data_IF_512114875139
#
_entry.id   IF_512114875139
#
_cell.length_a   1.000
_cell.length_b   1.000
_cell.length_c   1.000
_cell.angle_alpha   90.00
_cell.angle_beta   90.00
_cell.angle_gamma   90.00
#
_symmetry.space_group_name_H-M   'P 1'
#
loop_
_entity.id
_entity.type
_entity.pdbx_description
1 polymer ?
#
# COMPACT_ATOMS: atom_id res chain seq x y z
N UNK A 1 20.86 3.37 19.19
CA UNK A 1 19.46 2.82 19.25
C UNK A 1 20.14 1.82 18.35
N UNK A 2 19.80 0.10 18.26
CA UNK A 2 19.93 -0.81 17.64
C UNK A 2 19.32 -0.26 16.43
N UNK A 3 19.65 -0.38 15.41
CA UNK A 3 19.41 -0.32 13.95
C UNK A 3 18.82 -1.59 13.65
N UNK A 4 17.24 -0.94 13.87
CA UNK A 4 16.05 -2.28 13.68
C UNK A 4 16.41 -2.61 11.87
N UNK A 5 17.14 -3.24 11.68
CA UNK A 5 16.84 -3.66 10.16
C UNK A 5 15.80 -3.70 9.53
N UNK A 6 15.84 -2.41 8.02
CA UNK A 6 14.95 -2.43 7.23
C UNK A 6 14.13 -4.05 6.67
N UNK A 7 12.65 -3.80 6.07
CA UNK A 7 12.26 -5.04 6.04
C UNK A 7 13.24 -5.66 4.56
N UNK A 8 13.33 -5.24 3.96
CA UNK A 8 14.31 -5.33 2.50
C UNK A 8 15.49 -5.76 3.00
N UNK A 9 15.92 -5.51 4.12
CA UNK A 9 17.03 -6.00 4.81
C UNK A 9 16.99 -7.60 5.77
N UNK A 10 15.86 -8.11 5.54
CA UNK A 10 15.30 -9.35 6.03
C UNK A 10 15.70 -10.26 5.04
N UNK A 11 15.61 -11.63 5.82
CA UNK A 11 15.55 -13.19 5.51
C UNK A 11 16.64 -12.94 4.31
N UNK A 12 16.94 -14.32 3.61
CA UNK A 12 18.15 -14.73 2.58
C UNK A 12 18.35 -14.43 1.23
N UNK A 13 19.52 -13.73 0.37
CA UNK A 13 19.55 -13.50 -0.36
C UNK A 13 19.74 -14.57 -1.66
N UNK A 14 18.56 -14.38 -2.57
CA UNK A 14 18.49 -15.35 -3.39
C UNK A 14 18.37 -15.26 -5.43
N UNK A 15 18.80 -16.17 -6.07
CA UNK A 15 18.58 -15.65 -7.33
C UNK A 15 16.96 -15.41 -8.14
N UNK A 16 17.35 -14.66 -9.14
CA UNK A 16 15.83 -14.44 -9.66
C UNK A 16 15.41 -16.25 -10.34
N UNK A 17 16.14 -17.08 -10.90
CA UNK A 17 16.23 -18.41 -10.87
C UNK A 17 15.72 -18.84 -10.20
N UNK A 18 15.86 -19.32 -8.78
CA UNK A 18 15.45 -19.14 -7.51
C UNK A 18 13.98 -19.22 -6.95
N UNK A 19 14.30 -17.55 -7.82
CA UNK A 19 12.67 -17.16 -6.96
C UNK A 19 11.65 -17.53 -8.13
N UNK A 20 11.81 -17.68 -9.60
CA UNK A 20 10.97 -17.74 -10.19
C UNK A 20 10.93 -19.64 -10.05
N UNK A 21 11.78 -20.29 -9.08
CA UNK A 21 11.40 -21.97 -9.55
C UNK A 21 10.50 -21.79 -8.39
N UNK A 22 10.81 -21.23 -7.41
CA UNK A 22 9.94 -21.39 -5.66
C UNK A 22 8.35 -20.59 -5.91
N UNK A 23 8.12 -19.57 -6.87
CA UNK A 23 7.32 -18.94 -7.19
C UNK A 23 6.38 -19.46 -8.96
N UNK A 24 6.82 -20.87 -9.02
CA UNK A 24 6.15 -21.47 -10.74
C UNK A 24 5.27 -21.70 -10.58
N UNK A 25 4.57 -20.77 -11.87
CA UNK A 25 2.89 -21.01 -11.62
C UNK A 25 2.38 -20.22 -11.11
N UNK A 26 3.15 -19.35 -10.66
CA UNK A 26 2.03 -18.21 -9.61
C UNK A 26 2.10 -17.17 -10.67
N UNK A 27 0.21 -16.96 -9.94
CA UNK A 27 -0.11 -15.50 -10.88
C UNK A 27 0.47 -14.29 -10.97
N UNK A 28 1.64 -13.69 -10.04
CA UNK A 28 2.12 -12.47 -9.89
C UNK A 28 3.68 -12.36 -10.60
N UNK A 29 4.40 -14.01 -10.96
CA UNK A 29 5.41 -14.13 -11.08
C UNK A 29 6.12 -13.41 -12.30
N UNK A 30 5.11 -12.90 -13.00
CA UNK A 30 5.97 -12.34 -14.35
C UNK A 30 5.77 -10.83 -13.41
N UNK A 31 4.80 -10.11 -12.65
CA UNK A 31 4.96 -8.60 -12.42
C UNK A 31 6.20 -8.79 -11.84
N UNK A 32 6.52 -9.49 -10.31
CA UNK A 32 7.25 -9.31 -9.71
C UNK A 32 8.74 -9.39 -11.09
N UNK A 33 8.58 -10.38 -11.81
CA UNK A 33 10.02 -10.15 -12.63
C UNK A 33 10.31 -9.28 -13.35
N UNK A 34 9.42 -8.27 -14.03
CA UNK A 34 9.61 -7.33 -14.07
C UNK A 34 10.20 -6.04 -14.08
N UNK A 35 10.26 -6.12 -12.53
CA UNK A 35 11.23 -5.27 -11.38
C UNK A 35 12.86 -5.29 -11.66
N UNK A 36 13.06 -6.52 -12.68
CA UNK A 36 14.40 -6.80 -12.93
C UNK A 36 15.18 -5.98 -14.14
N UNK A 37 13.66 -4.89 -15.25
CA UNK A 37 14.07 -4.89 -16.58
C UNK A 37 13.44 -2.90 -16.02
N UNK A 38 12.76 -2.57 -15.02
CA UNK A 38 11.97 -1.44 -14.70
C UNK A 38 12.99 -0.76 -13.62
N UNK A 39 14.70 -0.95 -13.70
CA UNK A 39 15.40 -0.69 -12.81
C UNK A 39 16.62 -0.29 -13.62
N UNK A 40 17.53 1.11 -13.10
CA UNK A 40 18.68 1.02 -13.55
C UNK A 40 19.94 -0.37 -12.84
N UNK A 41 19.62 -0.45 -12.10
CA UNK A 41 20.66 -1.76 -11.30
C UNK A 41 19.58 -2.68 -11.18
N UNK A 42 19.74 -3.92 -11.52
CA UNK A 42 19.04 -5.20 -10.63
C UNK A 42 19.12 -5.36 -9.09
N UNK A 43 18.29 -5.16 -8.17
CA UNK A 43 18.58 -5.63 -7.17
C UNK A 43 18.12 -7.05 -6.93
N UNK A 44 19.12 -7.33 -5.61
CA UNK A 44 19.26 -9.01 -5.33
C UNK A 44 17.77 -8.89 -5.05
N UNK A 45 17.73 -10.29 -5.11
CA UNK A 45 15.98 -10.49 -4.66
C UNK A 45 16.34 -11.30 -3.06
N UNK A 46 15.15 -11.04 -2.28
CA UNK A 46 15.55 -11.82 -0.87
C UNK A 46 13.65 -12.59 -0.75
N UNK A 47 14.10 -13.53 0.00
CA UNK A 47 13.33 -14.02 0.67
C UNK A 47 13.21 -14.69 1.76
N UNK A 48 11.84 -14.56 2.39
CA UNK A 48 11.82 -14.70 3.62
C UNK A 48 10.95 -15.63 4.04
N UNK A 49 11.19 -17.02 3.90
CA UNK A 49 10.43 -18.35 4.41
C UNK A 49 9.74 -17.74 5.55
N UNK A 50 8.05 -18.22 5.69
CA UNK A 50 7.32 -18.34 6.62
C UNK A 50 7.03 -16.83 6.59
N UNK A 51 6.30 -16.75 7.66
CA UNK A 51 5.68 -15.35 7.81
C UNK A 51 6.39 -14.56 9.36
N UNK A 52 6.37 -13.09 8.95
CA UNK A 52 6.37 -12.03 9.54
C UNK A 52 5.58 -11.62 10.62
N UNK A 53 5.96 -11.50 11.93
CA UNK A 53 5.06 -11.14 12.83
C UNK A 53 5.87 -10.21 13.81
N UNK A 54 5.47 -8.97 14.17
CA UNK A 54 6.15 -8.19 15.18
C UNK A 54 5.25 -7.38 15.65
N UNK A 55 5.70 -6.31 16.85
CA UNK A 55 4.88 -5.31 17.28
C UNK A 55 5.08 -4.15 17.46
N UNK A 56 6.46 -3.84 16.18
CA UNK A 56 6.88 -2.35 15.88
C UNK A 56 6.88 -2.17 14.46
N UNK A 57 6.62 -1.20 14.11
CA UNK A 57 6.69 -0.25 12.99
C UNK A 57 8.00 -1.16 11.95
N UNK A 58 7.39 -1.43 10.45
CA UNK A 58 8.89 -2.27 9.69
C UNK A 58 8.38 -0.88 8.39
N UNK A 59 9.85 -0.68 7.86
CA UNK A 59 9.85 -0.09 6.93
C UNK A 59 10.95 -0.73 5.90
N UNK A 60 10.59 -0.13 4.32
CA UNK A 60 11.50 -0.76 3.81
C UNK A 60 12.72 0.03 3.60
N UNK A 61 13.99 0.11 3.33
CA UNK A 61 15.38 1.34 2.60
C UNK A 61 14.21 1.67 1.27
N UNK A 62 15.73 2.93 0.70
CA UNK A 62 15.39 3.88 -0.35
C UNK A 62 15.22 2.63 -1.56
N UNK A 63 15.68 1.81 -1.73
CA UNK A 63 15.66 0.58 -2.79
C UNK A 63 16.69 0.90 -3.50
N UNK A 64 16.55 0.12 -5.17
CA UNK A 64 15.87 -0.56 -5.57
C UNK A 64 15.79 -1.90 -4.80
N UNK A 65 14.54 -2.60 -4.43
CA UNK A 65 14.22 -3.71 -3.39
C UNK A 65 13.51 -4.67 -3.93
N UNK A 66 13.99 -6.08 -3.94
CA UNK A 66 12.69 -7.10 -4.41
C UNK A 66 12.89 -8.34 -3.35
N UNK A 67 11.79 -7.99 -2.64
CA UNK A 67 11.43 -8.84 -1.27
C UNK A 67 10.05 -9.58 -1.24
N UNK A 68 10.22 -10.81 -1.18
CA UNK A 68 8.95 -11.77 -1.17
C UNK A 68 8.91 -12.47 0.36
N UNK A 69 8.02 -12.50 0.68
CA UNK A 69 7.88 -13.08 1.64
C UNK A 69 6.44 -14.00 1.90
N UNK A 70 6.90 -15.58 1.63
CA UNK A 70 6.25 -16.89 1.59
C UNK A 70 5.75 -17.31 2.86
N UNK A 71 4.76 -16.20 3.62
CA UNK A 71 3.42 -16.14 4.63
C UNK A 71 3.01 -14.68 4.92
N UNK A 72 2.35 -14.91 5.97
CA UNK A 72 2.25 -13.66 6.33
C UNK A 72 2.91 -12.22 6.74
N UNK A 73 2.53 -10.98 7.00
CA UNK A 73 3.08 -9.88 6.78
C UNK A 73 2.37 -9.11 8.05
N UNK A 74 2.53 -9.17 9.39
CA UNK A 74 1.53 -9.05 10.28
C UNK A 74 2.52 -7.91 11.50
N UNK A 75 2.11 -7.08 11.76
CA UNK A 75 2.36 -6.23 12.47
C UNK A 75 1.20 -4.94 13.87
N UNK A 76 1.70 -4.76 14.40
CA UNK A 76 0.88 -4.02 15.49
C UNK A 76 1.28 -2.27 15.13
N UNK A 77 2.43 -1.88 14.47
CA UNK A 77 2.57 -0.85 14.12
C UNK A 77 2.42 -0.20 12.81
N UNK A 78 2.98 0.71 12.17
CA UNK A 78 3.11 0.83 10.82
C UNK A 78 3.69 0.40 9.73
N UNK A 79 3.17 -0.01 8.32
CA UNK A 79 4.26 -0.09 7.19
C UNK A 79 4.50 0.62 6.26
N UNK A 80 5.80 1.22 6.01
CA UNK A 80 6.41 2.11 5.22
C UNK A 80 7.20 1.24 4.09
N UNK A 81 6.70 1.31 2.89
CA UNK A 81 7.37 0.95 1.67
C UNK A 81 7.19 2.26 0.81
N UNK A 82 8.65 2.34 0.75
CA UNK A 82 9.41 3.63 0.22
C UNK A 82 10.46 3.14 -0.77
N UNK A 83 10.67 4.22 -1.75
CA UNK A 83 12.02 3.71 -2.61
C UNK A 83 12.37 5.52 -2.87
N UNK A 84 13.51 6.00 -3.24
CA UNK A 84 14.15 6.86 -3.95
C UNK A 84 13.35 6.97 -5.54
N UNK A 85 13.42 7.91 -5.50
CA UNK A 85 12.83 8.13 -6.88
C UNK A 85 13.41 7.48 -8.47
N UNK A 86 12.91 7.00 -9.15
CA UNK A 86 13.06 5.77 -10.06
C UNK A 86 13.52 4.52 -9.65
N UNK A 87 13.48 4.19 -8.31
CA UNK A 87 14.07 3.03 -7.83
C UNK A 87 12.87 1.56 -7.47
N UNK A 88 12.57 1.81 -8.89
CA UNK A 88 10.82 0.66 -9.10
C UNK A 88 11.43 -0.64 -7.98
N UNK A 89 10.45 -0.86 -7.21
CA UNK A 89 10.70 -1.82 -6.00
C UNK A 89 9.53 -2.37 -5.99
N UNK A 90 9.40 -4.13 -5.50
CA UNK A 90 8.91 -5.06 -5.87
C UNK A 90 8.41 -6.00 -4.22
N UNK A 91 7.26 -5.89 -3.61
CA UNK A 91 7.06 -6.57 -2.75
C UNK A 91 5.84 -7.33 -2.70
N UNK A 92 5.98 -8.78 -2.94
CA UNK A 92 5.42 -10.13 -2.60
C UNK A 92 4.99 -10.39 -1.26
N UNK A 93 3.38 -11.00 -0.86
CA UNK A 93 3.53 -11.15 0.61
C UNK A 93 2.29 -12.44 -0.09
N UNK A 94 2.56 -13.63 0.37
CA UNK A 94 1.79 -14.32 -0.55
C UNK A 94 0.87 -14.79 0.61
N UNK A 95 0.94 -14.91 1.62
CA UNK A 95 -0.48 -14.97 2.98
C UNK A 95 -1.14 -13.72 3.04
N UNK A 96 -1.44 -13.13 4.24
CA UNK A 96 -2.33 -11.99 4.46
C UNK A 96 -1.28 -10.55 4.70
N UNK A 97 -1.78 -9.70 4.95
CA UNK A 97 -0.81 -8.00 5.11
C UNK A 97 -1.54 -7.30 6.43
N UNK A 98 -1.86 -7.62 7.86
CA UNK A 98 -2.27 -6.73 8.88
C UNK A 98 -1.15 -5.32 9.49
N UNK A 99 -1.78 -4.83 9.87
CA UNK A 99 -1.24 -3.28 10.49
C UNK A 99 -1.80 -2.66 10.85
N UNK A 100 -1.23 -1.45 11.14
CA UNK A 100 -1.95 -0.20 12.20
C UNK A 100 -2.64 0.55 10.66
N UNK A 101 -1.58 1.45 10.00
CA UNK A 101 -1.59 2.03 9.24
C UNK A 101 -0.48 1.10 7.85
N UNK A 102 -0.78 1.33 6.72
CA UNK A 102 -0.09 1.67 5.74
C UNK A 102 0.51 2.32 4.87
N UNK A 103 1.52 3.16 4.49
CA UNK A 103 2.30 3.84 3.56
C UNK A 103 3.05 3.81 2.55
N UNK A 104 2.67 3.40 1.36
CA UNK A 104 3.67 3.48 -0.01
C UNK A 104 4.00 4.85 -0.80
N UNK A 105 4.87 4.86 -1.64
CA UNK A 105 5.44 6.03 -2.36
C UNK A 105 6.48 5.62 -3.26
N UNK A 106 6.91 6.64 -3.81
CA UNK A 106 7.89 6.25 -4.88
C UNK A 106 7.81 5.27 -6.05
N UNK A 107 7.99 4.59 -6.78
CA UNK A 107 8.16 3.14 -7.40
C UNK A 107 7.80 1.99 -6.49
N UNK A 108 7.26 1.89 -5.33
CA UNK A 108 6.83 0.50 -4.52
C UNK A 108 5.77 0.52 -5.09
N UNK A 109 5.59 -1.20 -5.25
CA UNK A 109 4.96 -2.14 -5.84
C UNK A 109 4.69 -3.32 -4.95
N UNK A 110 3.61 -2.92 -4.30
CA UNK A 110 2.97 -4.34 -3.14
C UNK A 110 2.13 -5.19 -3.82
N UNK A 111 2.23 -6.16 -3.43
CA UNK A 111 1.04 -7.17 -4.23
C UNK A 111 0.93 -8.11 -2.63
N UNK A 112 -0.41 -8.70 -2.40
CA UNK A 112 -0.91 -9.73 -1.55
C UNK A 112 -2.01 -10.68 -1.84
N UNK A 113 -2.00 -11.94 -1.76
CA UNK A 113 -2.32 -12.87 -2.67
C UNK A 113 -3.65 -13.00 -1.86
N UNK A 114 -3.68 -13.15 -0.43
CA UNK A 114 -4.92 -13.18 0.70
C UNK A 114 -5.13 -11.79 0.95
N UNK A 115 -5.99 -11.23 2.18
CA UNK A 115 -6.61 -9.90 2.33
C UNK A 115 -5.47 -9.17 2.70
N UNK A 116 -6.20 -7.84 2.78
CA UNK A 116 -5.14 -6.74 3.22
C UNK A 116 -5.91 -6.41 4.30
N UNK A 117 -5.83 -6.02 5.86
CA UNK A 117 -6.53 -5.54 6.70
C UNK A 117 -5.74 -4.68 7.65
N UNK A 118 -6.06 -3.56 7.78
CA UNK A 118 -5.63 -2.19 8.11
C UNK A 118 -6.67 -1.36 8.76
N UNK A 119 -5.99 -1.21 9.95
CA UNK A 119 -6.88 -0.92 11.54
C UNK A 119 -7.59 0.55 11.35
N UNK A 120 -6.38 1.54 10.73
CA UNK A 120 -6.10 2.81 10.08
C UNK A 120 -6.00 3.30 8.97
N UNK A 121 -5.29 3.82 8.26
CA UNK A 121 -5.60 4.34 6.64
C UNK A 121 -4.44 3.75 6.03
N UNK A 122 -4.36 3.58 4.89
CA UNK A 122 -3.35 3.46 3.83
C UNK A 122 -3.45 4.23 2.81
N UNK A 123 -1.91 4.97 2.76
CA UNK A 123 -1.81 6.22 2.28
C UNK A 123 -0.72 5.83 0.72
N UNK A 124 -1.12 6.29 -0.29
CA UNK A 124 -0.37 6.57 -1.62
C UNK A 124 0.22 7.77 -1.77
N UNK A 125 1.27 8.36 -1.83
CA UNK A 125 2.49 9.04 -1.77
C UNK A 125 3.25 9.64 -2.79
N UNK A 126 3.41 10.63 -3.64
CA UNK A 126 4.63 10.36 -4.06
C UNK A 126 4.64 9.35 -5.69
N UNK A 127 4.12 8.71 -5.94
CA UNK A 127 3.76 7.81 -6.67
C UNK A 127 4.63 8.30 -8.19
N UNK A 128 5.33 7.60 -8.98
CA UNK A 128 5.98 7.65 -10.07
C UNK A 128 5.90 5.98 -10.65
N UNK A 129 5.69 5.95 -11.85
CA UNK A 129 6.52 4.69 -12.28
C UNK A 129 5.95 3.26 -11.49
N UNK A 130 4.39 3.42 -11.77
CA UNK A 130 3.71 2.37 -11.02
C UNK A 130 3.23 1.95 -9.84
N UNK A 131 3.73 3.03 -8.86
CA UNK A 131 3.44 2.99 -7.53
C UNK A 131 1.97 2.44 -7.31
N UNK A 132 1.91 1.30 -6.90
CA UNK A 132 0.90 0.63 -6.72
C UNK A 132 0.40 -0.54 -5.36
N UNK A 133 -0.33 -0.39 -4.34
CA UNK A 133 -0.76 -1.32 -3.27
C UNK A 133 -2.34 -2.50 -3.62
N UNK A 134 -1.78 -3.92 -4.06
CA UNK A 134 -2.97 -4.14 -4.21
C UNK A 134 -3.38 -6.05 -3.45
N UNK A 135 -4.24 -6.28 -3.84
CA UNK A 135 -4.70 -7.68 -2.88
C UNK A 135 -5.62 -8.38 -4.20
N UNK A 136 -4.86 -9.75 -4.08
CA UNK A 136 -6.26 -11.11 -4.61
C UNK A 136 -7.26 -11.27 -3.94
N UNK A 137 -7.24 -11.17 -2.78
CA UNK A 137 -8.71 -10.32 -1.78
C UNK A 137 -9.36 -9.83 -1.50
N UNK A 138 -9.75 -9.39 -0.59
CA UNK A 138 -10.46 -8.28 0.15
C UNK A 138 -9.16 -7.28 0.70
N UNK A 139 -9.15 -6.10 0.44
CA UNK A 139 -9.14 -4.86 1.16
C UNK A 139 -9.78 -3.99 2.11
N UNK A 140 -9.39 -4.32 2.94
CA UNK A 140 -10.23 -3.16 4.48
C UNK A 140 -8.78 -2.23 5.14
N UNK A 141 -9.67 -1.34 5.35
CA UNK A 141 -9.23 0.24 6.01
C UNK A 141 -10.13 0.78 6.12
N UNK A 142 -9.82 1.72 7.28
CA UNK A 142 -10.44 2.93 7.55
C UNK A 142 -10.61 3.23 6.24
N UNK A 143 -9.65 4.55 5.51
CA UNK A 143 -9.60 4.85 4.56
C UNK A 143 -8.42 4.34 3.72
N UNK A 144 -8.87 4.34 2.06
CA UNK A 144 -6.99 4.75 1.25
C UNK A 144 -7.16 6.50 0.88
N UNK A 145 -6.08 6.75 1.08
CA UNK A 145 -5.61 8.27 0.66
C UNK A 145 -4.86 8.38 -0.71
N UNK A 146 -5.14 8.50 -1.92
CA UNK A 146 -4.10 8.31 -2.90
C UNK A 146 -4.17 9.80 -3.46
N UNK A 147 -3.08 10.16 -3.96
CA UNK A 147 -2.79 11.11 -4.82
C UNK A 147 -3.07 10.94 -6.07
N UNK A 148 -2.58 11.61 -7.28
CA UNK A 148 -3.01 11.04 -8.66
C UNK A 148 -2.36 9.87 -9.17
N UNK A 149 -1.36 9.62 -8.62
CA UNK A 149 0.02 8.62 -9.29
C UNK A 149 0.06 7.47 -8.66
N UNK A 150 -0.61 7.21 -7.60
CA UNK A 150 -0.71 5.82 -6.80
C UNK A 150 -2.14 5.03 -6.98
N UNK A 151 -1.73 4.00 -6.75
CA UNK A 151 -3.45 3.20 -7.52
C UNK A 151 -3.07 1.89 -6.70
N UNK A 152 -4.50 1.52 -6.60
CA UNK A 152 -5.03 0.14 -5.61
C UNK A 152 -5.62 -0.88 -6.43
N UNK A 153 -5.59 -1.79 -5.84
CA UNK A 153 -6.50 -3.51 -6.72
C UNK A 153 -7.05 -4.32 -5.54
N UNK A 154 -7.74 -4.37 -5.86
CA UNK A 154 -8.56 -5.44 -5.19
C UNK A 154 -9.21 -6.99 -5.73
N UNK A 155 -9.89 -8.17 -5.28
CA UNK A 155 -10.20 -9.05 -5.81
C UNK A 155 -10.17 -9.25 -7.62
N UNK A 156 -9.37 -8.56 -7.89
CA UNK A 156 -8.53 -9.21 -9.18
C UNK A 156 -7.06 -8.59 -9.68
N UNK A 157 -5.78 -8.67 -10.17
CA UNK A 157 -5.04 -8.70 -10.60
C UNK A 157 -5.06 -7.01 -11.65
N UNK A 158 -4.13 -6.08 -11.32
CA UNK A 158 -3.94 -5.27 -12.07
C UNK A 158 -4.28 -5.28 -13.68
N UNK A 159 -4.65 -4.48 -14.09
CA UNK A 159 -5.54 -3.24 -14.02
C UNK A 159 -6.60 -3.47 -13.65
N UNK A 160 -7.64 -4.74 -13.27
CA UNK A 160 -8.34 -5.01 -13.27
C UNK A 160 -9.22 -4.73 -11.60
N UNK A 161 -9.85 -4.51 -10.96
CA UNK A 161 -10.36 -4.41 -9.66
C UNK A 161 -12.02 -5.03 -9.79
N UNK A 162 -12.59 -5.75 -8.52
CA UNK A 162 -13.88 -6.05 -8.39
C UNK A 162 -14.06 -5.08 -7.02
N UNK A 163 -15.36 -3.97 -7.37
CA UNK A 163 -15.73 -3.07 -6.55
C UNK A 163 -16.30 -3.39 -4.86
N UNK A 164 -16.60 -4.67 -5.05
CA UNK A 164 -16.76 -5.45 -3.87
C UNK A 164 -15.65 -6.10 -3.27
N UNK A 165 -14.73 -5.93 -3.83
CA UNK A 165 -13.35 -6.09 -2.96
C UNK A 165 -12.66 -4.91 -1.97
N UNK A 166 -13.11 -3.82 -2.34
CA UNK A 166 -12.63 -2.42 -1.47
C UNK A 166 -13.80 -2.47 0.08
N UNK A 167 -13.37 -2.52 1.22
CA UNK A 167 -14.00 -2.66 2.02
C UNK A 167 -13.57 -1.70 2.97
N UNK A 168 -13.33 -0.31 2.94
CA UNK A 168 -12.82 0.97 3.07
C UNK A 168 -13.26 2.14 2.15
N UNK A 169 -13.76 3.68 2.40
CA UNK A 169 -13.55 4.57 1.47
C UNK A 169 -12.54 4.65 0.73
N UNK A 170 -12.59 5.29 -0.05
CA UNK A 170 -11.70 5.71 -1.15
C UNK A 170 -11.19 7.17 -1.67
N UNK A 171 -10.42 7.66 -1.42
CA UNK A 171 -10.34 9.27 -1.46
C UNK A 171 -9.06 9.81 -2.15
N UNK A 172 -8.83 9.75 -3.89
CA UNK A 172 -8.22 9.52 -4.96
C UNK A 172 -9.05 10.47 -6.39
N UNK A 173 -8.08 10.44 -7.21
CA UNK A 173 -8.79 11.09 -8.52
C UNK A 173 -9.74 9.65 -8.91
N UNK A 174 -10.08 10.52 -10.19
CA UNK A 174 -10.82 10.01 -10.92
C UNK A 174 -10.57 9.54 -12.42
N UNK A 175 -9.24 9.26 -12.85
CA UNK A 175 -8.46 9.01 -13.58
C UNK A 175 -8.19 7.47 -13.44
N UNK A 176 -8.55 6.80 -12.75
CA UNK A 176 -8.16 5.08 -12.45
C UNK A 176 -9.44 4.47 -13.05
N UNK A 177 -8.91 3.22 -13.84
CA UNK A 177 -9.74 2.39 -14.20
C UNK A 177 -9.99 1.57 -12.68
N UNK A 178 -9.17 1.18 -11.67
CA UNK A 178 -8.85 -0.01 -11.00
C UNK A 178 -9.98 0.28 -9.78
N UNK A 179 -10.64 1.40 -9.23
CA UNK A 179 -11.43 1.69 -8.66
C UNK A 179 -12.55 3.15 -8.94
N UNK A 180 -13.39 3.75 -8.46
CA UNK A 180 -14.25 4.77 -8.52
C UNK A 180 -14.04 5.53 -6.40
N UNK A 181 -13.39 6.19 -6.76
CA UNK A 181 -13.09 6.78 -5.75
C UNK A 181 -14.77 7.95 -5.15
N UNK A 182 -14.79 7.59 -3.81
CA UNK A 182 -15.85 8.42 -2.77
C UNK A 182 -16.14 9.50 -2.51
N UNK A 183 -14.58 10.43 -2.57
CA UNK A 183 -14.22 11.67 -2.41
C UNK A 183 -13.03 11.56 -3.56
N UNK A 184 -13.34 12.75 -4.55
CA UNK A 184 -12.33 13.39 -5.69
C UNK A 184 -11.22 14.23 -5.18
N UNK A 185 -9.95 13.49 -4.99
CA UNK A 185 -8.68 14.08 -4.37
C UNK A 185 -8.87 15.61 -4.79
N UNK A 186 -9.23 15.41 -6.24
CA UNK A 186 -9.19 16.64 -7.21
C UNK A 186 -10.07 18.16 -7.00
N UNK A 187 -11.20 17.67 -6.51
CA UNK A 187 -12.42 18.56 -6.01
C UNK A 187 -11.81 19.18 -4.81
N UNK A 188 -10.81 20.38 -4.62
CA UNK A 188 -10.25 21.17 -3.82
C UNK A 188 -11.73 21.63 -2.79
N UNK A 189 -12.15 22.43 -3.17
CA UNK A 189 -13.59 22.78 -2.45
C UNK A 189 -14.37 21.95 -1.90
N UNK A 190 -14.19 20.75 -1.82
CA UNK A 190 -15.00 20.31 -1.03
C UNK A 190 -14.17 19.45 0.12
N UNK A 191 -12.69 19.63 -0.04
CA UNK A 191 -11.63 19.64 1.29
C UNK A 191 -11.69 19.87 2.36
N UNK A 192 -12.05 20.89 2.51
CA UNK A 192 -12.42 21.82 3.87
C UNK A 192 -13.78 21.09 4.66
N UNK A 193 -15.07 20.84 3.84
CA UNK A 193 -16.20 19.94 3.91
C UNK A 193 -16.27 18.68 4.03
N UNK A 194 -14.88 17.81 4.10
CA UNK A 194 -14.93 16.52 4.04
C UNK A 194 -14.20 15.75 5.38
N UNK A 195 -12.84 16.79 5.57
CA UNK A 195 -11.61 16.31 6.09
C UNK A 195 -11.98 17.48 7.48
N UNK A 196 -10.79 16.80 8.54
CA UNK A 196 -10.91 17.62 9.65
C UNK A 196 -10.06 18.89 9.78
N UNK A 197 -9.94 20.03 10.12
CA UNK A 197 -8.86 20.63 10.17
C UNK A 197 -7.50 20.23 9.97
N UNK A 198 -6.96 19.35 11.08
CA UNK A 198 -5.90 19.01 11.68
C UNK A 198 -5.10 18.38 10.38
N UNK A 199 -5.64 17.62 9.69
CA UNK A 199 -5.57 17.02 8.34
C UNK A 199 -5.36 17.76 7.00
N UNK A 200 -5.53 19.14 7.26
CA UNK A 200 -5.50 19.75 5.92
C UNK A 200 -4.13 21.07 6.32
N UNK A 201 -3.56 20.86 5.07
CA UNK A 201 -3.15 21.82 4.60
C UNK A 201 -3.02 23.35 3.32
N UNK A 202 -3.15 24.00 4.07
CA UNK A 202 -4.00 25.37 2.90
C UNK A 202 -5.27 24.89 2.02
N UNK A 203 -6.42 24.17 3.57
CA UNK A 203 -7.68 24.04 2.66
C UNK A 203 -7.31 22.64 2.12
N UNK A 204 -6.24 22.04 1.73
CA UNK A 204 -6.21 20.77 1.02
C UNK A 204 -5.54 19.57 2.08
N UNK A 205 -6.02 18.40 1.49
CA UNK A 205 -6.18 17.35 2.69
C UNK A 205 -4.19 16.80 2.24
N UNK A 206 -3.59 16.86 3.10
CA UNK A 206 -2.24 16.29 3.60
C UNK A 206 -2.20 15.25 4.17
N UNK A 207 -2.02 14.42 3.25
CA UNK A 207 -1.76 13.14 3.66
C UNK A 207 -0.73 12.44 4.87
N UNK A 208 0.40 13.17 4.77
CA UNK A 208 1.69 13.03 5.64
C UNK A 208 0.49 13.56 7.19
N UNK A 209 -0.21 14.61 7.08
CA UNK A 209 -0.71 14.99 8.82
C UNK A 209 -1.58 13.92 8.57
N UNK A 210 -2.44 13.31 7.81
CA UNK A 210 -3.72 12.36 7.95
C UNK A 210 -3.23 11.42 8.17
N UNK A 211 -2.11 10.54 7.71
CA UNK A 211 -1.16 9.58 8.75
C UNK A 211 -0.34 9.84 9.83
N UNK A 212 0.06 11.13 10.40
CA UNK A 212 -0.21 11.19 11.72
C UNK A 212 -1.26 11.18 12.38
N UNK A 213 -2.09 11.97 11.67
CA UNK A 213 -3.62 11.82 12.62
C UNK A 213 -4.03 10.20 13.09
N UNK A 214 -4.23 9.83 11.85
CA UNK A 214 -4.13 8.14 12.30
C UNK A 214 -3.61 7.36 13.01
N UNK A 215 -1.89 7.54 13.22
CA UNK A 215 -1.22 6.48 14.08
C UNK A 215 -2.08 7.01 15.80
N UNK A 216 -2.88 8.15 15.80
CA UNK A 216 -3.46 7.99 17.37
C UNK A 216 -4.73 7.35 17.44
N UNK A 217 -5.43 6.29 16.00
CA UNK A 217 -6.20 5.84 15.96
C UNK A 217 -7.82 6.53 15.57
N UNK A 218 -7.35 7.99 14.95
CA UNK A 218 -8.06 9.06 14.54
C UNK A 218 -8.84 8.71 13.23
N UNK A 219 -9.86 9.34 12.92
CA UNK A 219 -10.24 9.52 11.29
C UNK A 219 -10.12 10.95 11.20
N UNK A 220 -9.33 11.03 9.64
CA UNK A 220 -8.76 12.02 8.97
C UNK A 220 -10.37 12.88 8.30
N UNK A 221 -11.66 12.27 8.59
CA UNK A 221 -12.70 12.86 8.11
C UNK A 221 -13.74 13.75 9.47
N UNK A 222 -14.73 14.56 8.92
CA UNK A 222 -15.83 15.46 9.59
C UNK A 222 -16.67 13.62 9.89
N UNK A 223 -16.72 13.50 11.16
CA UNK A 223 -17.75 12.20 11.67
C UNK A 223 -19.22 11.87 10.76
N UNK A 224 -19.76 12.79 10.58
CA UNK A 224 -20.97 13.08 9.59
C UNK A 224 -20.61 12.61 8.72
N UNK A 225 -19.44 13.17 7.82
CA UNK A 225 -19.50 12.74 6.80
C UNK A 225 -18.84 11.09 6.09
N UNK A 226 -17.99 10.87 7.32
CA UNK A 226 -17.68 9.75 7.34
C UNK A 226 -19.01 8.36 7.47
N UNK A 227 -19.68 8.89 8.33
CA UNK A 227 -20.80 8.08 8.39
C UNK A 227 -21.69 8.17 7.45
N UNK A 228 -21.96 9.38 6.33
CA UNK A 228 -22.81 9.50 5.42
C UNK A 228 -21.91 8.64 4.09
N UNK A 229 -20.51 8.86 3.47
CA UNK A 229 -19.88 8.10 2.99
C UNK A 229 -20.17 6.69 2.95
N UNK A 230 -19.73 6.01 4.40
CA UNK A 230 -19.28 4.53 4.83
C UNK A 230 -21.08 3.61 4.40
N UNK A 231 -22.53 4.55 5.04
CA UNK A 231 -23.70 4.09 4.61
C UNK A 231 -24.08 3.82 3.10
N UNK A 232 -23.02 5.21 2.37
CA UNK A 232 -23.35 5.32 0.58
C UNK A 232 -22.83 3.61 0.06
N UNK A 233 -21.86 3.54 0.89
CA UNK A 233 -21.10 2.55 0.16
C UNK A 233 -21.25 1.15 0.86
N UNK A 234 -22.10 1.02 1.54
CA UNK A 234 -22.72 -0.12 2.36
C UNK A 234 -21.89 -0.84 3.27
N UNK A 235 -20.74 -0.33 4.12
CA UNK A 235 -20.03 -0.31 5.17
C UNK A 235 -20.08 -0.28 6.33
#
# INVERSE_FOLDING_TARGET
>A
MADVGTLDSMGREVSYEELAERLRGHDLLAWLMDNRTLVSTEPQPRLIEGSVEVTHDLETGDGPWLLVILGDLVTTGDLRFGTDDYATSSLLVTGSLRARNVEYGGSARVAVDQDVVVSGVIVGSNGDSEANLGTSGTLTARAVLLDSHTSIWAKAGSPRSVPEGFRTLIVGGKGWREFTPDVDVGDIELHEATFIPEVLHRGMLDTDKALAHARTGASPFLPDVERRLREKRGL
#
